data_IF_112006689797
#
_entry.id   IF_112006689797
#
_cell.length_a   1.000
_cell.length_b   1.000
_cell.length_c   1.000
_cell.angle_alpha   90.00
_cell.angle_beta   90.00
_cell.angle_gamma   90.00
#
_symmetry.space_group_name_H-M   'P 1'
#
loop_
_entity.id
_entity.type
_entity.pdbx_description
1 polymer ?
#
# COMPACT_ATOMS: atom_id res chain seq x y z
N UNK A 1 -14.17 -15.47 46.98
CA UNK A 1 -13.76 -16.66 46.02
C UNK A 1 -13.96 -15.56 44.32
N UNK A 2 -12.88 -15.03 43.84
CA UNK A 2 -13.26 -13.94 42.64
C UNK A 2 -13.00 -14.97 41.73
N UNK A 3 -13.89 -15.00 40.62
CA UNK A 3 -13.50 -15.27 39.23
C UNK A 3 -13.08 -13.99 38.61
N UNK A 4 -12.00 -14.14 37.78
CA UNK A 4 -11.39 -13.05 37.11
C UNK A 4 -12.06 -13.81 36.03
N UNK A 5 -13.20 -13.44 34.77
CA UNK A 5 -13.19 -14.12 33.57
C UNK A 5 -12.40 -13.48 32.36
N UNK A 6 -11.24 -14.19 31.96
CA UNK A 6 -10.85 -13.71 30.91
C UNK A 6 -11.45 -12.66 29.93
N UNK A 7 -11.35 -11.68 29.10
CA UNK A 7 -11.72 -11.19 27.98
C UNK A 7 -10.76 -11.83 26.68
N UNK A 8 -11.74 -12.36 26.13
CA UNK A 8 -11.04 -12.95 24.37
C UNK A 8 -10.61 -11.62 24.04
N UNK A 9 -9.14 -12.05 23.78
CA UNK A 9 -8.64 -10.64 22.53
C UNK A 9 -9.28 -11.16 20.94
N UNK A 10 -9.71 -10.06 20.50
CA UNK A 10 -9.91 -9.96 19.33
C UNK A 10 -8.75 -9.87 18.30
N UNK A 11 -8.31 -11.19 18.32
CA UNK A 11 -7.20 -11.55 17.29
C UNK A 11 -8.20 -11.46 15.87
N UNK A 12 -8.19 -9.74 14.93
CA UNK A 12 -7.77 -9.00 14.20
C UNK A 12 -6.52 -10.31 12.94
N UNK A 13 -7.71 -11.26 12.39
CA UNK A 13 -7.15 -11.90 11.19
C UNK A 13 -7.60 -11.07 10.21
N UNK A 14 -5.80 -10.65 9.97
CA UNK A 14 -5.61 -10.32 8.48
C UNK A 14 -5.62 -10.96 7.65
N UNK A 15 -6.35 -10.13 6.86
CA UNK A 15 -6.67 -11.32 5.43
C UNK A 15 -5.59 -11.67 4.58
N UNK A 16 -5.31 -12.66 4.79
CA UNK A 16 -4.59 -13.37 4.04
C UNK A 16 -5.21 -14.14 3.09
N UNK A 17 -6.26 -13.14 2.46
CA UNK A 17 -7.36 -14.02 1.75
C UNK A 17 -7.07 -13.80 0.63
N UNK A 18 -7.07 -12.58 -0.28
CA UNK A 18 -6.90 -12.51 -2.00
C UNK A 18 -5.83 -11.92 -1.98
N UNK A 19 -4.76 -11.91 -3.30
CA UNK A 19 -3.95 -11.27 -3.82
C UNK A 19 -4.21 -10.01 -4.29
N UNK A 20 -5.56 -10.04 -5.01
CA UNK A 20 -6.26 -8.45 -5.71
C UNK A 20 -6.62 -7.69 -4.20
N UNK A 21 -6.86 -8.18 -3.36
CA UNK A 21 -7.50 -7.26 -2.17
C UNK A 21 -6.08 -6.28 -2.24
N UNK A 22 -6.73 -4.62 -2.23
CA UNK A 22 -5.66 -3.41 -1.59
C UNK A 22 -6.03 -3.35 -0.33
N UNK A 23 -4.58 -2.80 0.46
CA UNK A 23 -4.82 -2.71 1.88
C UNK A 23 -5.48 -0.96 1.57
N UNK A 24 -4.76 -0.02 1.12
CA UNK A 24 -5.77 1.20 0.54
C UNK A 24 -6.29 1.66 0.91
N UNK A 25 -7.31 0.53 -0.07
CA UNK A 25 -8.78 0.16 -0.72
C UNK A 25 -9.61 0.19 0.90
N UNK A 26 -9.21 -1.17 1.54
CA UNK A 26 -9.09 -1.31 2.35
C UNK A 26 -9.67 -0.44 3.54
N UNK A 27 -8.57 0.07 3.83
CA UNK A 27 -8.31 0.91 4.79
C UNK A 27 -9.37 2.57 4.79
N UNK A 28 -9.37 2.75 3.35
CA UNK A 28 -10.58 3.74 3.23
C UNK A 28 -11.69 3.34 3.28
N UNK A 29 -12.38 2.03 3.31
CA UNK A 29 -14.00 1.82 3.35
C UNK A 29 -13.77 1.79 5.02
N UNK A 30 -12.85 1.45 5.86
CA UNK A 30 -13.08 1.11 6.78
C UNK A 30 -13.32 2.51 7.31
N UNK A 31 -12.42 3.25 7.58
CA UNK A 31 -12.09 4.92 7.60
C UNK A 31 -13.67 5.20 7.48
N UNK A 32 -14.22 5.51 6.00
CA UNK A 32 -15.28 5.85 5.95
C UNK A 32 -16.32 5.08 6.68
N UNK A 33 -16.48 4.08 6.87
CA UNK A 33 -17.37 3.61 8.22
C UNK A 33 -17.19 4.00 9.30
N UNK A 34 -16.37 4.01 10.09
CA UNK A 34 -15.83 4.77 11.26
C UNK A 34 -16.60 6.08 11.50
N UNK A 35 -16.39 7.06 10.72
CA UNK A 35 -16.44 8.70 10.14
C UNK A 35 -18.34 9.02 9.93
N UNK A 36 -18.87 7.59 9.54
CA UNK A 36 -20.09 7.67 9.25
C UNK A 36 -20.99 6.97 10.36
N UNK A 37 -20.56 6.77 11.65
CA UNK A 37 -20.76 6.98 12.78
C UNK A 37 -21.47 8.15 13.66
N UNK A 38 -22.52 7.91 14.55
CA UNK A 38 -23.26 8.59 15.29
C UNK A 38 -23.13 8.54 16.84
N UNK A 39 -22.24 9.07 17.53
CA UNK A 39 -21.04 10.35 16.37
C UNK A 39 -20.33 9.36 15.88
N UNK A 40 -19.45 10.34 15.02
CA UNK A 40 -18.14 10.16 14.50
C UNK A 40 -17.22 9.68 14.81
N UNK A 41 -16.78 8.51 14.77
CA UNK A 41 -15.31 7.86 15.63
C UNK A 41 -13.85 8.44 14.56
N UNK A 42 -13.62 9.14 14.85
CA UNK A 42 -12.58 10.08 14.33
C UNK A 42 -10.67 9.32 14.64
N UNK A 43 -10.86 8.72 16.25
CA UNK A 43 -10.23 8.11 16.46
C UNK A 43 -9.75 6.64 16.20
N UNK A 44 -11.13 5.71 16.00
CA UNK A 44 -11.12 4.46 15.59
C UNK A 44 -10.38 4.85 13.56
N UNK A 45 -11.29 5.58 12.88
CA UNK A 45 -10.69 6.45 11.87
C UNK A 45 -8.58 6.40 11.88
N UNK A 46 -8.41 6.67 12.76
CA UNK A 46 -6.90 7.49 12.40
C UNK A 46 -6.89 5.94 12.88
N UNK A 47 -6.92 4.99 13.81
CA UNK A 47 -5.97 4.17 14.50
C UNK A 47 -5.75 3.26 13.07
N UNK A 48 -7.32 2.91 12.47
CA UNK A 48 -6.88 2.23 10.73
C UNK A 48 -6.22 2.82 10.11
N UNK A 49 -6.00 4.46 9.69
CA UNK A 49 -5.47 4.97 8.92
C UNK A 49 -3.77 4.80 8.79
N UNK A 50 -3.29 4.70 10.58
CA UNK A 50 -1.67 4.81 10.78
C UNK A 50 -1.49 3.11 10.28
N UNK A 51 -2.19 2.57 9.90
CA UNK A 51 -1.67 0.60 9.65
C UNK A 51 -1.24 1.25 7.95
N UNK A 52 -1.51 1.81 7.05
CA UNK A 52 -1.06 2.43 6.10
C UNK A 52 0.12 3.17 6.03
N UNK A 53 0.04 4.04 6.84
CA UNK A 53 1.01 5.10 6.39
C UNK A 53 2.49 5.22 6.41
N UNK A 54 3.11 4.05 6.94
CA UNK A 54 3.94 3.94 6.59
C UNK A 54 4.81 3.68 4.81
N UNK A 55 3.45 2.55 4.12
CA UNK A 55 3.17 2.25 3.06
C UNK A 55 3.36 3.62 2.08
N UNK A 56 2.47 4.44 2.33
CA UNK A 56 2.15 5.68 1.80
C UNK A 56 3.57 6.84 1.93
N UNK A 57 4.05 6.39 3.11
CA UNK A 57 5.52 7.49 3.06
C UNK A 57 6.31 7.18 2.19
N UNK A 58 6.53 5.79 2.03
CA UNK A 58 7.69 5.00 1.15
C UNK A 58 7.15 5.28 -0.43
N UNK A 59 6.29 5.13 -0.68
CA UNK A 59 6.20 5.10 -2.08
C UNK A 59 5.06 6.45 -2.56
N UNK A 60 4.54 7.44 -2.26
CA UNK A 60 4.36 8.29 -2.39
C UNK A 60 4.72 9.91 -1.69
N UNK A 61 5.82 9.69 -0.55
CA UNK A 61 5.89 10.90 0.37
C UNK A 61 5.74 10.96 1.71
N UNK A 62 6.06 12.01 2.15
CA UNK A 62 5.23 12.25 3.60
C UNK A 62 3.61 12.94 3.29
N UNK A 63 3.26 13.91 2.25
CA UNK A 63 2.78 14.87 2.42
C UNK A 63 1.06 14.45 2.29
N UNK A 64 0.96 13.24 1.43
CA UNK A 64 -0.14 12.84 1.73
C UNK A 64 -0.97 12.27 3.01
N UNK A 65 -0.03 11.75 3.34
CA UNK A 65 -0.46 11.16 5.21
C UNK A 65 -0.50 11.96 5.91
N UNK A 66 0.39 13.25 6.19
CA UNK A 66 0.25 13.93 6.96
C UNK A 66 -0.97 14.92 6.46
N UNK A 67 -1.49 15.23 5.49
CA UNK A 67 -2.82 16.13 5.35
C UNK A 67 -3.81 15.26 5.79
N UNK A 68 -4.01 14.08 5.35
CA UNK A 68 -5.19 13.47 6.04
C UNK A 68 -5.08 13.16 7.86
N UNK A 69 -3.89 13.28 8.49
CA UNK A 69 -3.85 12.84 9.88
C UNK A 69 -3.87 14.83 10.44
N UNK A 70 -3.98 15.78 9.39
CA UNK A 70 -4.25 16.97 9.98
C UNK A 70 -5.74 16.81 10.08
N UNK A 71 -6.61 16.26 9.02
CA UNK A 71 -7.84 16.70 8.69
C UNK A 71 -8.70 15.55 10.18
N UNK A 72 -8.05 14.79 9.91
CA UNK A 72 -8.27 13.85 11.01
C UNK A 72 -8.66 14.11 13.02
N UNK A 73 -7.20 15.22 12.73
CA UNK A 73 -6.92 15.72 14.39
C UNK A 73 -8.09 17.24 14.17
N UNK A 74 -8.34 17.63 13.27
CA UNK A 74 -9.37 18.82 13.14
C UNK A 74 -10.92 18.35 12.87
N UNK A 75 -11.03 16.81 13.25
CA UNK A 75 -12.41 16.30 13.00
C UNK A 75 -13.13 16.94 12.02
N UNK A 76 -12.52 17.25 10.61
CA UNK A 76 -13.28 17.31 9.73
C UNK A 76 -13.27 15.97 8.59
N UNK A 77 -14.86 15.38 8.90
CA UNK A 77 -14.73 14.40 8.27
C UNK A 77 -14.49 14.47 6.65
N UNK A 78 -15.49 15.62 6.08
CA UNK A 78 -15.86 15.29 4.61
C UNK A 78 -14.17 15.66 3.66
N UNK A 79 -13.37 16.54 5.30
CA UNK A 79 -11.90 17.09 3.66
C UNK A 79 -10.76 15.01 4.47
N UNK A 80 -11.40 13.91 5.16
CA UNK A 80 -10.38 12.73 5.72
C UNK A 80 -10.71 12.55 4.12
N UNK A 81 -12.17 12.29 4.41
CA UNK A 81 -12.57 11.34 3.10
C UNK A 81 -12.43 11.77 1.57
N UNK A 82 -12.50 12.91 1.54
CA UNK A 82 -11.38 13.76 0.33
C UNK A 82 -10.30 13.50 -0.26
N UNK A 83 -9.39 13.36 1.19
CA UNK A 83 -7.89 13.18 0.97
C UNK A 83 -7.79 11.87 0.89
N UNK A 84 -8.64 10.80 1.76
CA UNK A 84 -8.35 9.42 1.21
C UNK A 84 -8.65 9.14 -0.11
N UNK A 85 -9.66 9.74 -0.86
CA UNK A 85 -9.78 9.42 -2.01
C UNK A 85 -8.88 9.91 -3.00
N UNK A 86 -8.35 10.75 -2.78
CA UNK A 86 -7.08 11.56 -3.92
C UNK A 86 -5.78 10.34 -3.34
N UNK A 87 -5.91 10.14 -2.07
CA UNK A 87 -4.89 8.87 -2.28
C UNK A 87 -4.88 7.77 -2.78
N UNK A 88 -5.81 7.09 -2.93
CA UNK A 88 -6.44 5.82 -3.97
C UNK A 88 -6.03 6.45 -5.42
N UNK A 89 -6.47 7.40 -5.92
CA UNK A 89 -6.36 8.02 -6.66
C UNK A 89 -4.51 7.82 -7.09
N UNK A 90 -3.90 8.72 -6.22
CA UNK A 90 -2.30 8.71 -6.57
C UNK A 90 -1.86 6.66 -6.44
N UNK A 91 -2.44 6.39 -5.46
CA UNK A 91 -2.31 4.39 -5.45
C UNK A 91 -2.54 3.56 -6.56
N UNK A 92 -3.32 4.48 -7.51
CA UNK A 92 -4.09 3.80 -8.71
C UNK A 92 -2.78 4.80 -10.49
N UNK A 93 -2.40 5.41 -10.09
CA UNK A 93 -1.08 6.33 -10.80
C UNK A 93 -0.07 5.62 -10.54
N UNK A 94 0.37 4.83 -9.40
CA UNK A 94 1.57 4.29 -9.28
C UNK A 94 1.61 3.20 -9.59
N UNK A 95 0.59 2.68 -9.61
CA UNK A 95 0.36 0.97 -10.27
C UNK A 95 0.37 1.04 -11.73
N UNK A 96 -0.28 1.89 -12.01
CA UNK A 96 -0.41 2.09 -13.75
C UNK A 96 1.20 2.59 -14.31
N UNK A 97 2.01 3.29 -13.46
CA UNK A 97 3.12 3.49 -13.87
C UNK A 97 4.22 2.33 -13.77
N UNK A 98 3.52 1.41 -12.79
CA UNK A 98 4.95 0.34 -12.77
C UNK A 98 4.67 -0.59 -13.89
N UNK A 99 3.36 -0.75 -13.98
CA UNK A 99 2.84 -1.68 -15.08
C UNK A 99 3.79 -1.27 -16.46
N UNK A 100 3.81 -0.24 -16.99
CA UNK A 100 4.35 0.67 -18.35
C UNK A 100 5.87 0.12 -17.96
N UNK A 101 6.08 0.32 -16.91
CA UNK A 101 7.69 0.47 -16.83
C UNK A 101 8.42 -0.73 -16.79
N UNK A 102 7.53 -1.66 -17.00
CA UNK A 102 7.55 -3.48 -17.06
C UNK A 102 6.81 -4.03 -17.70
N UNK A 103 6.34 -3.15 -18.63
CA UNK A 103 4.79 -3.80 -19.36
C UNK A 103 5.11 -5.86 -19.84
N UNK A 104 6.25 -6.24 -20.20
CA UNK A 104 6.58 -7.41 -20.75
C UNK A 104 6.42 -8.59 -19.39
N UNK A 105 6.50 -8.00 -18.05
CA UNK A 105 6.20 -9.42 -17.46
C UNK A 105 4.62 -9.31 -16.58
N UNK A 106 3.69 -10.09 -17.65
CA UNK A 106 2.33 -10.30 -17.65
C UNK A 106 2.33 -10.41 -15.95
N UNK A 107 2.25 -11.97 -15.16
CA UNK A 107 2.36 -11.99 -14.41
C UNK A 107 1.81 -11.05 -13.49
N UNK A 108 2.61 -10.45 -13.15
CA UNK A 108 3.33 -8.74 -11.85
C UNK A 108 2.44 -7.77 -12.57
N UNK A 109 2.20 -7.56 -13.82
CA UNK A 109 1.49 -6.59 -14.20
C UNK A 109 -0.03 -7.25 -14.09
N UNK A 110 -0.60 -8.10 -14.43
CA UNK A 110 -1.70 -8.74 -14.30
C UNK A 110 -2.57 -8.53 -12.71
N UNK A 111 -1.56 -8.67 -11.39
CA UNK A 111 -1.87 -8.07 -9.98
C UNK A 111 -1.95 -7.11 -9.76
N UNK A 112 -0.97 -6.18 -10.61
CA UNK A 112 -0.85 -4.80 -10.87
C UNK A 112 -2.27 -4.21 -10.71
N UNK A 113 -2.38 -4.48 -11.85
CA UNK A 113 -4.03 -4.05 -12.74
C UNK A 113 -5.24 -4.53 -11.60
N UNK A 114 -5.17 -5.85 -11.20
CA UNK A 114 -5.62 -5.95 -9.99
C UNK A 114 -6.01 -5.27 -9.16
N UNK A 115 -5.02 -5.00 -8.50
CA UNK A 115 -5.16 -4.10 -7.35
C UNK A 115 -4.92 -3.03 -7.46
N UNK A 116 -4.89 -2.06 -9.05
CA UNK A 116 -5.40 -0.44 -9.02
C UNK A 116 -6.67 -0.93 -9.31
N UNK A 117 -7.09 -1.93 -10.11
CA UNK A 117 -9.25 -2.27 -9.99
C UNK A 117 -9.56 -2.04 -8.88
N UNK A 118 -9.31 -3.05 -8.42
CA UNK A 118 -9.60 -2.67 -6.70
C UNK A 118 -9.72 -1.61 -6.27
N UNK A 119 -8.69 -0.82 -6.62
CA UNK A 119 -8.65 0.53 -5.87
C UNK A 119 -9.89 1.17 -6.36
N UNK A 120 -9.56 1.48 -7.56
CA UNK A 120 -11.43 1.79 -8.32
C UNK A 120 -12.43 1.62 -7.96
N UNK A 121 -12.50 0.46 -7.35
CA UNK A 121 -13.95 -0.18 -7.23
C UNK A 121 -14.75 0.54 -5.60
N UNK A 122 -13.27 0.90 -4.75
CA UNK A 122 -13.68 1.51 -3.50
C UNK A 122 -14.19 3.20 -3.95
N UNK A 123 -13.88 3.55 -4.93
CA UNK A 123 -14.00 4.80 -5.72
C UNK A 123 -15.57 5.04 -6.28
N UNK A 124 -15.37 3.70 -6.78
CA UNK A 124 -16.52 3.73 -8.14
C UNK A 124 -18.23 4.40 -7.82
N UNK A 125 -18.15 3.60 -5.85
CA UNK A 125 -19.57 4.51 -5.91
C UNK A 125 -19.76 6.02 -5.58
N UNK A 126 -18.78 6.41 -5.46
CA UNK A 126 -18.61 7.96 -5.58
C UNK A 126 -18.77 8.52 -7.07
N UNK A 127 -18.22 7.70 -7.87
CA UNK A 127 -17.90 8.72 -9.11
C UNK A 127 -19.57 8.04 -9.90
N UNK A 128 -19.81 6.85 -9.69
CA UNK A 128 -21.33 6.68 -9.97
C UNK A 128 -22.32 7.49 -9.69
N UNK A 129 -22.44 8.08 -8.63
CA UNK A 129 -23.45 9.09 -7.74
C UNK A 129 -23.27 10.00 -8.66
N UNK A 130 -21.75 11.01 -9.14
CA UNK A 130 -22.17 12.04 -10.23
C UNK A 130 -22.07 11.68 -11.12
N UNK A 131 -21.34 10.77 -11.83
CA UNK A 131 -21.18 10.27 -13.21
C UNK A 131 -21.14 9.08 -13.43
N UNK A 132 -22.84 7.95 -13.74
CA UNK A 132 -22.68 6.93 -14.24
C UNK A 132 -21.96 6.64 -15.10
N UNK A 133 -21.96 7.43 -16.55
CA UNK A 133 -21.44 7.09 -17.73
C UNK A 133 -20.07 7.40 -17.29
N UNK A 134 -19.14 8.17 -16.66
CA UNK A 134 -17.79 8.16 -16.67
C UNK A 134 -17.32 6.87 -15.63
N UNK A 135 -18.36 6.39 -14.58
CA UNK A 135 -18.17 4.63 -13.86
C UNK A 135 -17.89 3.55 -14.84
N UNK A 136 -19.14 3.78 -15.68
CA UNK A 136 -19.25 2.64 -16.90
C UNK A 136 -17.59 2.64 -17.92
N UNK A 137 -17.10 4.03 -18.16
CA UNK A 137 -16.33 4.26 -18.78
C UNK A 137 -15.28 3.79 -18.14
N UNK A 138 -14.74 4.22 -17.14
CA UNK A 138 -13.66 3.90 -16.33
C UNK A 138 -13.66 2.15 -16.31
N UNK A 139 -14.46 1.82 -15.56
CA UNK A 139 -14.37 0.62 -15.97
C UNK A 139 -13.89 -0.35 -17.54
N UNK A 140 -14.66 0.07 -18.15
CA UNK A 140 -14.31 -0.40 -19.25
C UNK A 140 -12.74 -0.04 -19.85
N UNK A 141 -11.78 0.91 -19.41
CA UNK A 141 -10.71 1.09 -19.41
C UNK A 141 -9.58 0.09 -18.63
N UNK A 142 -10.14 0.38 -17.40
CA UNK A 142 -9.75 -0.96 -16.78
C UNK A 142 -9.43 -2.77 -17.41
N UNK A 143 -10.45 -2.75 -18.02
CA UNK A 143 -10.86 -3.98 -18.96
C UNK A 143 -9.67 -4.09 -20.02
N UNK A 144 -10.02 -2.84 -20.62
CA UNK A 144 -8.79 -2.57 -22.00
C UNK A 144 -7.43 -2.75 -21.75
N UNK A 145 -7.17 -1.71 -20.25
CA UNK A 145 -5.68 -2.42 -19.75
C UNK A 145 -5.13 -3.55 -19.21
N UNK A 146 -5.95 -4.32 -19.02
CA UNK A 146 -5.78 -5.82 -18.57
C UNK A 146 -5.79 -6.65 -20.08
N UNK A 147 -6.63 -6.36 -20.79
CA UNK A 147 -6.70 -7.03 -22.57
C UNK A 147 -5.36 -6.80 -23.27
N UNK A 148 -4.71 -5.16 -22.81
CA UNK A 148 -3.40 -5.26 -23.46
C UNK A 148 -2.34 -5.53 -22.39
N UNK A 149 -2.30 -6.51 -21.50
CA UNK A 149 -0.99 -6.91 -21.28
C UNK A 149 -0.81 -8.20 -22.08
N UNK A 150 -1.83 -9.07 -23.00
CA UNK A 150 -1.78 -9.86 -23.75
C UNK A 150 -1.79 -11.42 -23.29
N UNK A 151 -1.39 -12.12 -23.22
CA UNK A 151 -1.48 -13.45 -22.57
C UNK A 151 -0.53 -14.37 -23.03
N UNK A 152 0.38 -14.88 -22.08
CA UNK A 152 1.25 -15.74 -22.64
C UNK A 152 0.87 -17.27 -22.98
N UNK A 153 -0.39 -17.60 -22.66
CA UNK A 153 -1.09 -18.98 -22.71
C UNK A 153 -0.16 -19.77 -22.30
N UNK A 154 -0.88 -21.14 -21.85
CA UNK A 154 -0.34 -21.96 -21.44
C UNK A 154 0.32 -22.77 -21.90
N UNK A 155 1.50 -23.29 -22.24
CA UNK A 155 2.36 -24.03 -23.32
C UNK A 155 2.27 -23.71 -24.85
N UNK A 156 1.95 -22.15 -24.96
CA UNK A 156 2.26 -21.65 -25.91
C UNK A 156 0.47 -21.84 -26.45
N UNK A 157 -0.48 -22.49 -25.96
CA UNK A 157 -2.12 -22.57 -26.27
C UNK A 157 -3.05 -21.04 -25.79
N UNK A 158 -3.43 -20.46 -26.96
CA UNK A 158 -4.02 -18.74 -26.51
C UNK A 158 -3.24 -17.87 -26.30
N UNK A 159 -1.69 -18.29 -26.49
CA UNK A 159 -1.22 -16.71 -27.07
C UNK A 159 -2.05 -15.32 -27.60
N UNK A 160 -1.80 -14.41 -26.30
CA UNK A 160 -2.41 -13.52 -27.39
C UNK A 160 -0.84 -11.76 -26.83
N UNK A 161 -0.45 -11.41 -28.54
CA UNK A 161 0.57 -10.69 -28.21
C UNK A 161 0.32 -9.17 -26.89
N UNK A 162 0.92 -8.53 -26.36
CA UNK A 162 0.40 -7.03 -25.40
C UNK A 162 0.90 -6.38 -26.49
N UNK A 163 -0.15 -5.37 -25.98
CA UNK A 163 -0.57 -4.19 -26.87
C UNK A 163 0.12 -2.96 -25.83
N UNK A 164 0.98 -2.37 -26.21
CA UNK A 164 1.59 -1.40 -24.75
C UNK A 164 0.81 0.30 -25.52
N UNK A 165 0.55 0.16 -26.93
CA UNK A 165 -0.07 1.19 -26.98
C UNK A 165 -1.14 1.80 -26.47
N UNK A 166 -2.49 0.14 -26.65
CA UNK A 166 -4.04 0.47 -25.85
C UNK A 166 -3.54 0.33 -24.39
N UNK A 167 -2.66 -0.03 -23.96
CA UNK A 167 -2.42 0.41 -22.11
C UNK A 167 -1.84 2.16 -22.16
N UNK A 168 -1.32 2.30 -22.97
CA UNK A 168 -1.34 3.49 -22.68
C UNK A 168 -1.95 4.46 -22.85
N UNK A 169 -3.11 4.39 -23.69
CA UNK A 169 -3.77 5.16 -23.96
C UNK A 169 -5.65 5.07 -23.21
N UNK A 170 -5.36 3.71 -22.68
CA UNK A 170 -6.56 2.99 -21.34
C UNK A 170 -5.59 3.80 -19.90
N UNK A 171 -4.61 3.95 -19.82
CA UNK A 171 -4.20 4.56 -18.98
C UNK A 171 -3.92 5.75 -18.82
N UNK A 172 -3.67 6.66 -19.70
CA UNK A 172 -4.22 8.18 -19.77
C UNK A 172 -5.19 8.95 -19.63
N UNK A 173 -6.48 7.60 -19.75
CA UNK A 173 -7.72 7.81 -20.02
C UNK A 173 -8.25 7.62 -18.51
N UNK A 174 -7.84 6.83 -17.84
CA UNK A 174 -7.93 6.11 -16.38
C UNK A 174 -7.62 7.40 -15.49
N UNK A 175 -6.32 8.18 -15.81
CA UNK A 175 -5.62 8.88 -14.58
C UNK A 175 -6.40 10.12 -14.99
N UNK A 176 -6.38 10.54 -16.51
CA UNK A 176 -6.96 11.84 -16.72
C UNK A 176 -8.65 12.15 -16.12
N UNK A 177 -9.35 11.00 -16.18
CA UNK A 177 -10.32 10.89 -15.74
C UNK A 177 -10.81 10.86 -13.96
N UNK A 178 -10.04 10.40 -13.50
CA UNK A 178 -10.07 10.67 -12.13
C UNK A 178 -9.19 11.62 -11.46
N UNK A 179 -8.25 12.26 -12.08
CA UNK A 179 -7.73 13.67 -11.89
C UNK A 179 -8.79 14.50 -11.90
N UNK A 180 -9.10 14.52 -12.87
CA UNK A 180 -10.62 15.84 -13.03
C UNK A 180 -11.76 15.57 -11.72
N UNK A 181 -12.04 14.52 -11.37
CA UNK A 181 -12.86 13.75 -10.63
C UNK A 181 -12.83 14.54 -9.46
N UNK A 182 -11.52 14.38 -8.85
CA UNK A 182 -11.18 14.11 -8.02
C UNK A 182 -10.55 16.02 -7.55
N UNK A 183 -9.69 16.05 -8.52
CA UNK A 183 -9.42 17.40 -8.67
C UNK A 183 -8.09 17.91 -7.93
N UNK A 184 -7.27 16.13 -8.31
CA UNK A 184 -6.15 16.61 -8.16
C UNK A 184 -5.25 17.23 -9.22
N UNK A 185 -4.11 18.29 -8.55
CA UNK A 185 -3.43 19.27 -9.39
C UNK A 185 -2.18 18.50 -9.75
N UNK A 186 -1.59 17.24 -9.71
CA UNK A 186 -0.56 16.14 -9.74
C UNK A 186 -0.49 15.11 -9.33
N UNK A 187 -0.59 14.18 -10.52
CA UNK A 187 -0.43 12.65 -10.10
C UNK A 187 1.08 11.96 -10.19
N UNK A 188 1.99 12.82 -10.05
CA UNK A 188 3.44 12.32 -9.62
C UNK A 188 3.76 12.38 -8.12
N UNK A 189 4.31 10.95 -7.82
CA UNK A 189 4.24 10.17 -6.53
C UNK A 189 5.80 10.36 -6.23
N UNK A 190 6.30 10.62 -5.07
CA UNK A 190 7.98 10.97 -4.54
C UNK A 190 8.16 9.32 -4.44
N UNK A 191 9.57 9.17 -5.24
CA UNK A 191 10.50 8.27 -5.10
C UNK A 191 9.57 6.46 -5.08
N UNK A 192 9.79 6.30 -6.97
CA UNK A 192 9.54 5.46 -7.20
C UNK A 192 11.33 4.44 -7.43
N UNK A 193 11.57 3.60 -6.71
CA UNK A 193 12.58 2.67 -7.21
C UNK A 193 11.94 1.52 -7.87
N UNK A 194 12.83 0.92 -9.32
CA UNK A 194 12.21 -0.11 -10.05
C UNK A 194 12.13 -0.93 -9.04
N UNK A 195 11.34 -1.67 -9.09
CA UNK A 195 11.21 -3.29 -8.54
C UNK A 195 10.00 -3.23 -7.18
N UNK A 196 9.47 -2.05 -7.06
CA UNK A 196 8.69 -2.31 -5.23
C UNK A 196 7.44 -2.34 -5.30
N UNK A 197 7.43 -3.46 -6.47
CA UNK A 197 5.77 -4.05 -7.09
C UNK A 197 5.21 -5.18 -5.84
N UNK A 198 4.27 -4.88 -5.62
CA UNK A 198 3.82 -6.42 -5.06
C UNK A 198 4.46 -8.00 -4.98
N UNK A 199 4.98 -8.09 -6.57
CA UNK A 199 5.85 -9.09 -6.38
C UNK A 199 7.04 -9.38 -6.52
N UNK A 200 7.83 -8.37 -5.75
CA UNK A 200 9.22 -8.74 -6.09
C UNK A 200 9.67 -9.58 -4.65
N UNK A 201 10.18 -10.88 -5.17
CA UNK A 201 10.96 -12.10 -4.56
C UNK A 201 11.88 -11.13 -3.09
N UNK A 202 12.37 -10.00 -3.73
CA UNK A 202 13.40 -9.03 -2.77
C UNK A 202 12.98 -8.61 -1.03
N UNK A 203 11.40 -8.53 -1.08
CA UNK A 203 11.00 -7.91 -0.45
C UNK A 203 10.02 -8.81 0.75
N UNK A 204 10.13 -9.94 0.13
CA UNK A 204 9.62 -11.40 0.88
C UNK A 204 11.08 -11.76 1.87
N UNK A 205 12.20 -10.99 1.30
CA UNK A 205 13.11 -11.66 1.76
C UNK A 205 14.19 -10.60 2.58
N UNK A 206 13.44 -9.51 3.16
CA UNK A 206 13.78 -8.92 4.26
C UNK A 206 13.45 -9.60 5.41
N UNK A 207 14.17 -10.67 5.82
CA UNK A 207 14.59 -10.86 7.23
C UNK A 207 15.38 -10.15 7.56
N UNK A 208 15.78 -8.99 8.96
CA UNK A 208 16.86 -8.44 9.15
C UNK A 208 17.20 -9.43 9.60
N UNK A 209 18.62 -10.09 8.36
CA UNK A 209 19.62 -10.80 8.10
C UNK A 209 20.91 -9.84 8.28
N UNK A 210 21.15 -10.10 9.52
CA UNK A 210 22.61 -9.04 9.41
C UNK A 210 23.47 -9.48 8.51
N UNK A 211 23.87 -8.64 7.77
CA UNK A 211 25.12 -9.32 6.44
C UNK A 211 26.34 -9.42 7.36
N UNK A 212 26.38 -10.83 7.16
CA UNK A 212 27.98 -10.75 7.84
C UNK A 212 29.42 -10.51 6.70
N UNK A 213 29.20 -9.81 5.66
CA UNK A 213 30.10 -9.34 4.67
C UNK A 213 30.80 -7.86 4.96
N UNK A 214 29.49 -7.16 5.90
CA UNK A 214 29.73 -5.61 5.76
C UNK A 214 30.49 -5.93 7.51
N UNK A 215 32.24 -5.33 7.51
CA UNK A 215 33.15 -5.21 8.60
C UNK A 215 31.88 -4.05 9.67
N UNK A 216 31.09 -3.18 9.21
CA UNK A 216 30.58 -2.28 10.19
C UNK A 216 29.00 -3.19 10.95
N UNK A 217 28.97 -4.09 10.41
CA UNK A 217 28.00 -4.92 11.35
C UNK A 217 28.61 -6.05 12.21
N UNK A 218 29.79 -5.83 12.47
CA UNK A 218 30.58 -6.63 13.88
C UNK A 218 30.84 -5.26 14.49
N UNK A 219 30.62 -4.51 14.64
CA UNK A 219 30.63 -3.40 15.77
C UNK A 219 29.48 -3.17 16.62
N UNK A 220 28.14 -3.69 16.69
CA UNK A 220 27.34 -4.26 17.87
C UNK A 220 28.14 -5.12 19.13
N UNK A 221 28.41 -6.07 18.04
CA UNK A 221 29.04 -7.35 18.78
C UNK A 221 30.23 -7.17 19.60
N UNK A 222 31.41 -6.67 18.87
CA UNK A 222 32.53 -6.09 19.57
C UNK A 222 32.13 -5.18 20.53
N UNK A 223 31.23 -4.65 21.12
CA UNK A 223 31.24 -3.71 21.82
C UNK A 223 30.51 -4.78 23.14
N UNK A 224 29.74 -5.41 22.84
CA UNK A 224 28.90 -6.41 23.77
C UNK A 224 29.79 -7.37 23.97
N UNK A 225 31.09 -8.04 23.25
CA UNK A 225 32.26 -8.62 23.60
C UNK A 225 33.28 -7.53 24.99
N UNK A 226 33.43 -6.63 24.40
CA UNK A 226 33.81 -5.96 25.32
C UNK A 226 33.50 -5.52 26.66
N UNK A 227 31.78 -4.91 26.77
CA UNK A 227 31.34 -4.92 28.20
C UNK A 227 31.40 -6.56 28.80
N UNK A 228 31.25 -7.63 28.21
CA UNK A 228 31.71 -8.73 28.97
C UNK A 228 33.04 -9.13 29.60
N UNK A 229 33.82 -8.92 28.70
CA UNK A 229 35.42 -8.93 29.06
C UNK A 229 35.73 -7.53 30.05
N UNK A 230 35.14 -7.02 30.32
CA UNK A 230 35.00 -5.75 31.09
C UNK A 230 34.40 -6.51 32.78
N UNK A 231 33.22 -6.57 32.73
CA UNK A 231 32.54 -7.46 33.89
C UNK A 231 33.12 -8.63 34.13
N UNK A 232 33.66 -9.71 33.46
CA UNK A 232 34.41 -10.90 33.82
C UNK A 232 35.90 -10.26 34.34
N UNK A 233 36.33 -9.30 33.87
CA UNK A 233 37.55 -8.71 34.86
C UNK A 233 37.77 -8.07 36.28
N UNK A 234 36.60 -7.30 36.00
CA UNK A 234 35.75 -7.04 37.27
C UNK A 234 35.43 -7.53 38.71
N UNK A 235 34.20 -8.35 37.39
CA UNK A 235 34.03 -9.60 38.69
C UNK A 235 35.50 -11.08 39.64
N UNK A 236 36.02 -11.05 38.80
CA UNK A 236 37.72 -11.85 39.14
C UNK A 236 38.81 -10.59 39.84
N UNK A 237 38.86 -9.00 40.01
CA UNK A 237 39.35 -8.32 40.65
C UNK A 237 38.68 -8.19 42.32
N UNK A 238 37.33 -8.57 42.45
CA UNK A 238 36.36 -8.54 43.20
C UNK A 238 36.57 -9.62 44.06
N UNK A 239 36.85 -11.20 43.57
CA UNK A 239 37.12 -12.36 44.51
C UNK A 239 38.41 -12.46 44.44
N UNK A 240 39.68 -11.53 44.34
CA UNK A 240 41.05 -11.73 44.68
C UNK A 240 40.97 -10.57 45.39
N UNK A 241 40.51 -9.93 46.54
CA UNK A 241 40.49 -9.33 48.12
C UNK A 241 40.13 -10.30 48.72
#
# INVERSE_FOLDING_TARGET
MLAIGGLPATANAYSYGDPNEEQVAEVYKKMVAELNESPPDFAGAQAIFESIKNELDMHMGTEPAATVLQHLKDKNKDSVISDMQKVLVLNIARRLDNIEKDFQNYQQNKLLIAKAKATFNALSPVIKQKDPSLESTLVQEFDKALQALGNPGLFGVGVKEPEPAVFKASKAKILKSLQDQFGLKSLETGHFTEGDGPGNEQNRNKQVGTDFSDARNWIPIGIIVLVLLGIVLFTRRKFRK
#
